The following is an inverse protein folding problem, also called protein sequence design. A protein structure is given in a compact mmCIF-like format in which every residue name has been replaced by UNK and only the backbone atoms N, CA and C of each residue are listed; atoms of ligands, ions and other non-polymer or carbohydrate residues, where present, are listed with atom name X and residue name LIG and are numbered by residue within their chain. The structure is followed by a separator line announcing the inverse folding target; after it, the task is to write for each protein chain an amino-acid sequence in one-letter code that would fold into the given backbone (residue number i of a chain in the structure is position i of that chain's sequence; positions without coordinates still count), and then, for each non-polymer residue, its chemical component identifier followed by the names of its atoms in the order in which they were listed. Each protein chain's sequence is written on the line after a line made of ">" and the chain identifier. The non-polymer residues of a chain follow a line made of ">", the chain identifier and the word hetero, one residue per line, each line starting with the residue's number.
data_IF_913837084666
#
_entry.id   IF_913837084666
#
_cell.length_a   1.000
_cell.length_b   1.000
_cell.length_c   1.000
_cell.angle_alpha   90.00
_cell.angle_beta   90.00
_cell.angle_gamma   90.00
#
_symmetry.space_group_name_H-M   'P 1'
#
loop_
_entity.id
_entity.type
_entity.pdbx_description
1 polymer ?
#
# COMPACT_ATOMS: atom_id res chain seq x y z
N UNK A 1 15.55 16.06 -21.08
CA UNK A 1 14.84 14.69 -20.65
C UNK A 1 14.37 14.67 -19.51
N UNK A 2 13.05 14.36 -18.91
CA UNK A 2 12.36 14.55 -17.35
C UNK A 2 12.82 14.02 -17.13
N UNK A 3 13.87 13.82 -15.75
CA UNK A 3 13.92 12.70 -15.25
C UNK A 3 12.84 11.98 -14.27
N UNK A 4 12.66 10.71 -14.46
CA UNK A 4 11.16 9.98 -14.14
C UNK A 4 11.64 8.96 -13.32
N UNK A 5 11.42 9.21 -12.18
CA UNK A 5 11.45 8.05 -10.71
C UNK A 5 10.74 7.28 -11.40
N UNK A 6 11.00 6.22 -11.49
CA UNK A 6 10.31 4.76 -11.57
C UNK A 6 10.03 4.18 -10.24
N UNK A 7 11.06 4.24 -9.55
CA UNK A 7 10.36 3.90 -7.70
C UNK A 7 11.01 5.59 -7.31
N UNK A 8 9.81 5.99 -6.94
CA UNK A 8 9.92 6.94 -5.94
C UNK A 8 10.26 6.79 -4.67
N UNK A 9 11.16 7.09 -4.02
CA UNK A 9 10.98 6.59 -2.60
C UNK A 9 9.96 7.82 -1.45
N UNK A 10 8.84 7.32 -1.72
CA UNK A 10 7.20 7.73 -1.28
C UNK A 10 7.74 7.55 -0.10
N UNK A 11 8.50 7.67 0.52
CA UNK A 11 8.64 7.42 2.25
C UNK A 11 7.10 7.90 2.94
N UNK A 12 5.99 6.93 2.96
CA UNK A 12 5.08 6.99 3.67
C UNK A 12 5.04 6.76 5.24
N UNK A 13 6.13 6.40 5.98
CA UNK A 13 6.55 6.18 7.00
C UNK A 13 6.33 7.65 7.79
N UNK A 14 5.94 8.18 9.03
CA UNK A 14 6.49 9.10 9.36
C UNK A 14 7.25 8.81 10.77
N UNK A 15 7.48 7.72 11.21
CA UNK A 15 8.25 7.58 12.09
C UNK A 15 8.94 5.78 11.95
N UNK A 16 10.21 5.44 12.65
CA UNK A 16 10.95 4.35 12.01
C UNK A 16 9.93 2.78 12.91
N UNK A 17 9.38 3.24 13.60
CA UNK A 17 8.57 2.19 14.54
C UNK A 17 7.44 1.72 13.72
N UNK A 18 7.26 1.05 13.18
CA UNK A 18 6.26 0.43 12.47
C UNK A 18 6.48 -1.35 12.42
N UNK A 19 5.12 -2.48 12.20
CA UNK A 19 4.80 -3.28 12.05
C UNK A 19 4.28 -3.74 10.63
N UNK A 20 5.13 -4.62 9.97
CA UNK A 20 4.50 -5.09 8.51
C UNK A 20 4.51 -6.40 8.25
N UNK A 21 3.28 -7.03 7.63
CA UNK A 21 3.53 -8.39 6.95
C UNK A 21 3.98 -8.60 5.94
N UNK A 22 4.53 -9.34 5.23
CA UNK A 22 4.82 -9.98 3.92
C UNK A 22 3.19 -10.42 3.21
N UNK A 23 2.88 -10.02 2.45
CA UNK A 23 1.71 -10.43 1.35
C UNK A 23 1.82 -10.41 -0.15
N UNK A 24 1.97 -11.14 -0.50
CA UNK A 24 1.34 -11.53 -1.96
C UNK A 24 0.49 -10.83 -3.33
N UNK A 25 0.76 -9.55 -3.58
CA UNK A 25 -0.02 -8.75 -4.26
C UNK A 25 -0.37 -9.48 -5.47
N UNK A 26 -1.87 -9.27 -6.01
CA UNK A 26 -2.47 -9.49 -7.14
C UNK A 26 -1.77 -8.76 -8.36
N UNK A 27 -1.38 -9.30 -9.21
CA UNK A 27 -1.00 -8.93 -10.78
C UNK A 27 -2.26 -8.06 -11.45
N UNK A 28 -3.66 -8.75 -11.18
CA UNK A 28 -4.98 -8.25 -11.50
C UNK A 28 -4.98 -7.06 -10.75
N UNK A 29 -4.49 -6.87 -9.78
CA UNK A 29 -5.22 -5.59 -8.73
C UNK A 29 -5.41 -4.19 -9.62
N UNK A 30 -6.12 -3.61 -9.35
CA UNK A 30 -6.56 -2.08 -9.55
C UNK A 30 -5.85 -1.32 -8.96
N UNK A 31 -5.70 0.34 -9.88
CA UNK A 31 -4.58 1.09 -9.16
C UNK A 31 -3.15 1.11 -9.68
N UNK A 32 -2.83 -0.12 -10.16
CA UNK A 32 -1.22 0.28 -10.87
C UNK A 32 -1.37 0.56 -12.08
N UNK A 33 -0.06 1.38 -12.21
CA UNK A 33 -0.07 2.26 -12.99
C UNK A 33 1.11 1.73 -14.30
N UNK A 34 1.14 1.79 -14.93
CA UNK A 34 2.29 1.46 -16.12
C UNK A 34 3.18 2.37 -16.62
N UNK A 35 3.82 2.56 -16.30
CA UNK A 35 5.20 3.12 -16.38
C UNK A 35 6.52 2.64 -17.24
N UNK A 36 6.80 2.90 -18.46
CA UNK A 36 7.75 2.60 -19.00
C UNK A 36 8.08 1.09 -19.72
N UNK A 37 6.58 0.48 -19.92
CA UNK A 37 6.26 -0.40 -19.89
C UNK A 37 6.50 -1.98 -18.65
N UNK A 38 6.43 -1.16 -17.48
CA UNK A 38 6.15 -1.89 -16.11
C UNK A 38 5.07 -1.67 -14.92
N UNK A 39 4.08 -2.31 -14.72
CA UNK A 39 3.04 -2.34 -14.34
C UNK A 39 3.52 -2.10 -12.57
N UNK A 40 3.37 -0.70 -12.30
CA UNK A 40 3.90 -0.48 -10.98
C UNK A 40 2.41 -0.37 -9.89
N UNK A 41 2.54 -1.09 -8.39
CA UNK A 41 1.75 -0.51 -7.95
C UNK A 41 2.50 0.27 -6.66
N UNK A 42 2.18 1.84 -6.47
CA UNK A 42 2.87 2.52 -5.99
C UNK A 42 2.72 2.60 -4.54
N UNK A 43 3.47 2.67 -3.71
CA UNK A 43 4.11 2.86 -2.04
C UNK A 43 2.76 3.73 -1.72
N UNK A 44 1.98 2.98 -0.64
CA UNK A 44 1.18 4.52 0.13
C UNK A 44 -0.22 3.88 -0.70
N UNK A 45 -0.90 2.25 -1.09
CA UNK A 45 -1.99 2.12 -1.74
C UNK A 45 -2.03 1.60 -0.38
N UNK A 46 -3.63 1.29 -0.67
CA UNK A 46 -4.31 1.02 0.74
C UNK A 46 -4.88 -0.78 0.15
N UNK A 47 -4.31 -1.71 0.94
CA UNK A 47 -4.62 -3.60 0.42
C UNK A 47 -4.98 -3.88 1.41
N UNK A 48 -6.24 -4.69 1.21
CA UNK A 48 -6.86 -5.83 1.73
C UNK A 48 -6.77 -7.13 1.13
N UNK A 49 -6.67 -8.52 1.48
CA UNK A 49 -6.88 -9.75 0.86
C UNK A 49 -8.04 -9.71 0.14
N UNK A 50 -7.95 -10.70 -0.29
CA UNK A 50 -9.17 -10.95 -1.92
C UNK A 50 -10.14 -11.88 -1.05
N UNK A 51 -11.37 -11.14 -0.98
CA UNK A 51 -12.50 -12.13 -0.37
C UNK A 51 -12.70 -12.24 1.23
N UNK A 52 -11.08 -11.98 2.17
CA UNK A 52 -10.93 -12.08 3.27
C UNK A 52 -9.95 -11.46 3.27
N UNK A 53 -9.64 -10.50 5.06
CA UNK A 53 -8.54 -10.25 5.69
C UNK A 53 -7.20 -11.00 5.03
N UNK A 54 -6.04 -10.41 4.95
CA UNK A 54 -4.80 -10.78 5.28
C UNK A 54 -4.84 -11.57 6.67
N UNK A 55 -5.39 -11.11 7.33
CA UNK A 55 -5.12 -11.57 9.13
C UNK A 55 -5.43 -12.37 9.37
N UNK A 56 -6.64 -13.21 8.73
CA UNK A 56 -7.53 -13.98 8.92
C UNK A 56 -7.18 -15.32 8.09
N UNK A 57 -6.92 -15.02 6.84
CA UNK A 57 -6.40 -16.29 5.92
C UNK A 57 -5.43 -15.31 5.10
N UNK A 58 -4.18 -16.07 5.45
CA UNK A 58 -2.70 -15.61 4.64
C UNK A 58 -2.51 -15.91 3.67
N UNK A 59 -3.08 -17.03 3.02
CA UNK A 59 -2.97 -17.42 1.36
C UNK A 59 -3.53 -16.76 0.55
N UNK A 60 -4.84 -15.93 0.77
CA UNK A 60 -5.50 -14.87 0.00
C UNK A 60 -4.16 -13.95 -0.72
N UNK A 61 -3.90 -13.44 -1.75
CA UNK A 61 -3.59 -12.53 -2.42
C UNK A 61 -4.06 -11.26 -1.39
N UNK A 62 -3.11 -10.44 -1.47
CA UNK A 62 -3.97 -8.82 -1.44
C UNK A 62 -3.85 -7.91 -2.94
N UNK A 63 -4.95 -7.48 -2.83
CA UNK A 63 -5.57 -6.49 -4.19
C UNK A 63 -5.59 -4.64 -2.79
N UNK A 64 -5.68 -3.69 -4.46
CA UNK A 64 -6.02 -2.32 -3.59
C UNK A 64 -7.35 -2.20 -3.49
N UNK A 65 -7.48 -1.69 -2.10
CA UNK A 65 -8.81 -1.74 -1.73
C UNK A 65 -9.61 -0.39 -0.88
N UNK A 66 -9.90 0.58 -1.09
CA UNK A 66 -10.10 2.15 -0.40
C UNK A 66 -10.96 2.13 0.50
N UNK A 67 -12.01 0.81 0.49
CA UNK A 67 -13.18 0.90 1.10
C UNK A 67 -13.26 0.51 2.82
N UNK A 68 -12.71 -1.08 2.77
CA UNK A 68 -12.07 -1.71 3.50
C UNK A 68 -10.45 -2.16 3.71
N UNK A 69 -9.33 -1.40 3.86
CA UNK A 69 -8.14 -1.79 3.75
C UNK A 69 -7.73 -2.69 5.25
N UNK A 70 -6.26 -3.72 4.92
CA UNK A 70 -6.23 -3.46 5.96
C UNK A 70 -4.96 -3.11 6.66
N UNK A 71 -4.37 -2.92 5.84
CA UNK A 71 -3.24 -2.06 5.37
C UNK A 71 -2.53 -1.26 4.35
N UNK A 72 -1.31 -0.69 4.48
CA UNK A 72 -0.75 0.05 3.29
C UNK A 72 0.57 -0.42 2.83
N UNK A 73 0.67 -0.85 1.27
CA UNK A 73 1.99 -0.59 0.78
C UNK A 73 3.03 0.28 1.22
N UNK A 74 4.12 -0.78 1.73
CA UNK A 74 4.97 0.09 1.96
C UNK A 74 6.13 0.86 1.05
N UNK A 75 6.32 -0.38 -0.06
CA UNK A 75 7.09 0.39 -1.17
C UNK A 75 6.34 -0.53 -2.74
N UNK A 76 6.93 0.66 -3.33
CA UNK A 76 6.63 -0.07 -5.08
C UNK A 76 6.48 -1.14 -5.31
N UNK A 77 5.61 -1.98 -5.76
CA UNK A 77 5.63 -3.23 -6.54
C UNK A 77 5.26 -3.51 -7.64
N UNK A 78 6.33 -4.16 -7.82
CA UNK A 78 6.30 -4.28 -9.75
C UNK A 78 5.39 -5.30 -9.69
N UNK A 79 4.07 -5.38 -10.60
CA UNK A 79 3.37 -6.66 -11.00
C UNK A 79 3.17 -6.92 -12.25
N UNK A 80 4.59 -6.71 -13.24
CA UNK A 80 4.67 -6.73 -14.35
C UNK A 80 4.72 -8.39 -15.00
N UNK A 81 5.23 -8.63 -14.79
CA UNK A 81 5.49 -10.24 -15.07
C UNK A 81 4.56 -11.48 -14.10
N UNK A 82 4.15 -10.96 -12.96
CA UNK A 82 3.32 -11.62 -12.15
C UNK A 82 2.99 -11.37 -10.86
N UNK A 83 2.40 -11.82 -10.11
CA UNK A 83 2.28 -11.42 -8.81
C UNK A 83 3.47 -11.41 -8.01
N UNK A 84 3.47 -10.13 -6.77
CA UNK A 84 4.71 -9.53 -6.78
C UNK A 84 4.26 -9.81 -4.79
N UNK A 85 5.65 -10.19 -4.16
CA UNK A 85 5.91 -10.25 -2.66
C UNK A 85 5.78 -8.81 -2.08
N UNK A 86 5.49 -7.83 -1.06
CA UNK A 86 5.34 -7.09 -0.86
C UNK A 86 5.37 -7.20 0.84
N UNK A 87 5.73 -5.74 1.30
CA UNK A 87 5.45 -5.11 2.79
C UNK A 87 3.91 -4.41 2.81
N UNK A 88 2.93 -5.01 3.65
CA UNK A 88 2.00 -4.49 4.10
C UNK A 88 2.41 -4.05 5.42
N UNK A 89 2.09 -2.39 5.84
CA UNK A 89 2.06 -1.64 7.04
C UNK A 89 0.95 -2.15 7.49
N UNK A 90 0.34 -2.37 8.72
CA UNK A 90 -0.78 -2.83 9.73
C UNK A 90 -0.99 -1.65 10.45
N UNK A 91 0.58 -1.56 11.25
CA UNK A 91 0.79 -0.50 12.73
C UNK A 91 1.85 0.14 12.60
N UNK A 92 1.42 1.62 13.18
CA UNK A 92 2.59 2.61 12.86
C UNK A 92 2.12 3.83 12.51
N UNK A 93 3.48 5.04 12.54
CA UNK A 93 2.58 6.36 12.02
C UNK A 93 3.08 6.42 10.75
N UNK A 94 2.04 7.00 9.71
CA UNK A 94 1.80 6.78 8.69
C UNK A 94 2.07 8.47 7.90
N UNK A 95 2.46 9.01 6.75
CA UNK A 95 2.44 10.19 6.27
C UNK A 95 0.74 10.46 5.48
N UNK A 96 0.16 11.17 6.24
CA UNK A 96 -1.51 11.12 5.23
C UNK A 96 -1.66 11.54 4.02
N UNK A 97 -0.66 12.69 3.74
CA UNK A 97 -0.41 13.34 2.09
C UNK A 97 0.17 12.23 1.50
N UNK A 98 0.89 10.96 1.72
CA UNK A 98 1.44 10.07 0.86
C UNK A 98 0.53 8.61 0.97
N UNK A 99 -0.43 8.27 1.63
CA UNK A 99 -1.30 7.52 1.59
C UNK A 99 -2.57 7.71 0.70
N UNK A 100 -2.93 6.76 -0.02
CA UNK A 100 -3.89 6.83 -1.07
C UNK A 100 -4.44 8.16 -1.91
N UNK A 101 -3.34 8.31 -2.29
CA UNK A 101 -2.89 9.67 -2.98
C UNK A 101 -3.24 11.08 -2.15
N UNK A 102 -3.08 11.45 -0.87
CA UNK A 102 -3.11 11.98 -0.38
C UNK A 102 -4.50 12.22 0.23
N UNK A 103 -5.36 11.57 0.68
CA UNK A 103 -6.71 11.40 0.79
C UNK A 103 -6.86 10.31 1.57
N UNK A 104 -7.14 9.75 2.97
CA UNK A 104 -7.72 9.21 3.83
C UNK A 104 -8.85 9.76 4.94
N UNK A 105 -9.70 9.05 4.48
CA UNK A 105 -11.26 9.13 5.47
C UNK A 105 -11.10 8.54 6.47
N UNK A 106 -12.15 9.52 7.08
CA UNK A 106 -12.33 8.71 8.51
C UNK A 106 -12.79 7.20 8.79
N UNK A 107 -13.39 7.23 7.78
CA UNK A 107 -13.88 5.38 7.26
C UNK A 107 -12.57 4.77 7.66
N UNK A 108 -11.69 4.97 6.53
CA UNK A 108 -9.90 3.81 6.37
C UNK A 108 -9.62 4.20 7.84
N UNK A 109 -9.33 5.01 8.44
CA UNK A 109 -9.17 5.44 9.75
C UNK A 109 -9.48 4.65 10.76
N UNK A 110 -10.62 4.33 11.18
CA UNK A 110 -11.46 3.37 11.90
C UNK A 110 -11.26 2.05 11.31
N UNK A 111 -10.86 1.63 9.90
CA UNK A 111 -10.51 0.17 10.12
C UNK A 111 -8.99 0.23 10.02
N UNK A 112 -8.17 1.10 10.10
CA UNK A 112 -6.86 0.64 10.45
C UNK A 112 -6.31 1.32 12.25
N UNK A 113 -6.97 1.16 12.54
CA UNK A 113 -6.88 1.25 14.69
C UNK A 113 -5.65 1.36 14.83
N UNK A 114 -4.92 0.68 14.38
CA UNK A 114 -3.05 0.58 14.73
C UNK A 114 -2.36 1.19 13.99
N UNK A 115 -2.89 2.43 13.07
CA UNK A 115 -1.96 2.89 12.12
C UNK A 115 -2.68 4.80 12.42
N UNK A 116 -1.58 5.26 12.96
CA UNK A 116 -1.63 6.22 12.73
C UNK A 116 -1.24 7.57 11.68
N UNK A 117 -2.01 8.30 11.29
CA UNK A 117 -2.01 9.20 10.12
C UNK A 117 -2.05 10.80 10.42
N UNK A 118 -0.30 10.76 10.32
CA UNK A 118 0.01 12.22 10.56
C UNK A 118 0.31 12.99 9.12
N UNK A 119 -0.19 14.08 9.19
CA UNK A 119 -0.04 14.89 8.17
C UNK A 119 1.94 15.35 7.80
N UNK A 120 2.58 15.20 6.77
CA UNK A 120 3.83 15.98 6.67
C UNK A 120 3.91 16.74 6.60
N UNK A 121 4.74 17.99 7.23
CA UNK A 121 4.94 19.76 7.23
C UNK A 121 5.66 19.80 6.04
#
# INVERSE_FOLDING_TARGET
>A
MAEKTLFGVAEILHNMTYEAISVTIDKETTGAVTENGRKILKAGTLLAGDGASVFDDRSKKAKANATAPDGVLLYDADVTDGDAVASLVYRGTLRADKVNGGTVSDAIKGKLPHIQFVKGA
#
